data_IF_077667446613
#
_entry.id   IF_077667446613
#
_cell.length_a   1.000
_cell.length_b   1.000
_cell.length_c   1.000
_cell.angle_alpha   90.00
_cell.angle_beta   90.00
_cell.angle_gamma   90.00
#
_symmetry.space_group_name_H-M   'P 1'
#
loop_
_entity.id
_entity.type
_entity.pdbx_description
1 polymer ?
#
# COMPACT_ATOMS: atom_id res chain seq x y z
N UNK A 1 54.75 -17.87 -20.81
CA UNK A 1 53.65 -18.37 -19.55
C UNK A 1 53.72 -17.37 -18.46
N UNK A 2 53.10 -16.02 -19.02
CA UNK A 2 52.84 -14.95 -18.20
C UNK A 2 51.46 -14.29 -18.59
N UNK A 3 51.10 -14.28 -19.96
CA UNK A 3 49.75 -13.72 -20.60
C UNK A 3 48.83 -14.52 -20.34
N UNK A 4 48.61 -15.58 -19.76
CA UNK A 4 47.40 -16.50 -19.71
C UNK A 4 46.89 -15.96 -18.49
N UNK A 5 47.61 -15.58 -17.60
CA UNK A 5 46.78 -15.40 -15.98
C UNK A 5 46.19 -13.99 -15.94
N UNK A 6 46.14 -13.08 -16.91
CA UNK A 6 45.70 -11.64 -16.77
C UNK A 6 44.35 -11.76 -17.61
N UNK A 7 44.42 -12.66 -18.61
CA UNK A 7 43.07 -12.47 -19.53
C UNK A 7 41.68 -13.44 -18.82
N UNK A 8 42.35 -13.87 -17.94
CA UNK A 8 41.44 -14.86 -16.85
C UNK A 8 40.55 -14.10 -15.75
N UNK A 9 41.51 -13.09 -15.36
CA UNK A 9 40.96 -12.00 -14.37
C UNK A 9 39.94 -10.99 -15.46
N UNK A 10 40.28 -10.50 -16.46
CA UNK A 10 38.98 -9.40 -16.94
C UNK A 10 38.00 -9.78 -17.16
N UNK A 11 37.51 -11.29 -17.69
CA UNK A 11 36.09 -11.83 -17.57
C UNK A 11 35.30 -11.65 -16.44
N UNK A 12 35.89 -12.02 -15.61
CA UNK A 12 35.25 -11.80 -13.97
C UNK A 12 34.96 -10.78 -13.75
N UNK A 13 35.32 -9.50 -13.75
CA UNK A 13 34.92 -8.19 -13.68
C UNK A 13 33.83 -7.61 -14.13
N UNK A 14 33.52 -7.88 -15.90
CA UNK A 14 32.26 -7.83 -16.85
C UNK A 14 30.82 -8.37 -16.36
N UNK A 15 30.96 -9.43 -15.44
CA UNK A 15 29.73 -10.27 -15.18
C UNK A 15 28.77 -9.42 -14.17
N UNK A 16 29.56 -8.15 -13.49
CA UNK A 16 29.00 -8.20 -12.01
C UNK A 16 27.90 -6.99 -12.18
N UNK A 17 27.61 -6.30 -13.67
CA UNK A 17 27.05 -5.28 -13.97
C UNK A 17 25.31 -5.81 -14.35
N UNK A 18 24.67 -6.82 -14.18
CA UNK A 18 23.72 -7.07 -14.43
C UNK A 18 22.38 -7.42 -14.02
N UNK A 19 22.40 -7.35 -12.52
CA UNK A 19 21.16 -6.97 -11.80
C UNK A 19 20.89 -5.79 -11.00
N UNK A 20 20.65 -4.84 -11.91
CA UNK A 20 19.67 -3.43 -11.99
C UNK A 20 18.63 -3.49 -12.64
N UNK A 21 18.12 -4.79 -13.13
CA UNK A 21 16.38 -4.90 -13.79
C UNK A 21 15.81 -4.34 -12.62
N UNK A 22 15.44 -3.16 -12.01
CA UNK A 22 14.56 -2.25 -11.34
C UNK A 22 13.43 -2.18 -12.64
N UNK A 23 12.67 -3.12 -11.65
CA UNK A 23 11.56 -2.80 -12.17
C UNK A 23 11.03 -1.20 -12.51
N UNK A 24 11.16 -0.39 -13.27
CA UNK A 24 10.62 0.73 -13.49
C UNK A 24 8.79 0.57 -14.16
N UNK A 25 8.04 0.81 -13.03
CA UNK A 25 6.84 1.00 -12.90
C UNK A 25 6.71 2.09 -13.53
N UNK A 26 6.45 2.27 -14.78
CA UNK A 26 6.19 3.48 -15.55
C UNK A 26 5.18 4.68 -14.43
N UNK A 27 5.35 5.17 -14.54
CA UNK A 27 4.11 6.10 -13.70
C UNK A 27 3.25 7.10 -14.17
N UNK A 28 2.33 5.84 -15.17
CA UNK A 28 1.11 6.94 -16.09
C UNK A 28 -0.05 7.58 -15.30
N UNK A 29 0.21 8.88 -15.59
CA UNK A 29 -0.77 10.13 -15.49
C UNK A 29 -1.71 9.68 -14.10
N UNK A 30 -1.16 9.25 -13.00
CA UNK A 30 -1.91 9.19 -11.58
C UNK A 30 -0.95 9.84 -10.48
N UNK A 31 -1.03 11.08 -11.21
CA UNK A 31 0.53 11.93 -10.33
C UNK A 31 0.57 11.94 -9.12
N UNK A 32 1.37 11.62 -8.21
CA UNK A 32 2.01 11.82 -6.58
C UNK A 32 2.21 13.20 -6.48
N UNK A 33 1.13 13.60 -5.90
CA UNK A 33 1.16 15.56 -5.59
C UNK A 33 2.38 14.99 -4.52
N UNK A 34 3.35 15.79 -4.03
CA UNK A 34 4.18 16.08 -2.73
C UNK A 34 3.85 16.38 -2.26
N UNK A 35 3.02 15.79 -1.25
CA UNK A 35 2.90 16.63 -0.09
C UNK A 35 3.42 16.78 1.47
N UNK A 36 3.38 17.93 1.95
CA UNK A 36 4.27 18.39 2.71
C UNK A 36 3.86 18.58 4.04
N UNK A 37 3.17 17.70 4.67
CA UNK A 37 2.81 17.17 5.48
C UNK A 37 3.78 16.88 6.86
N UNK A 38 3.36 17.70 7.82
CA UNK A 38 4.76 17.34 8.99
C UNK A 38 4.37 16.97 10.62
N UNK A 39 2.98 16.89 10.69
CA UNK A 39 2.47 16.71 12.08
C UNK A 39 1.28 15.29 11.21
N UNK A 40 0.46 14.91 12.10
CA UNK A 40 -0.90 14.13 12.05
C UNK A 40 -1.39 14.07 13.65
N UNK A 41 -2.14 14.86 13.93
CA UNK A 41 -3.20 15.35 15.17
C UNK A 41 -4.25 14.03 15.46
N UNK A 42 -3.99 13.14 16.34
CA UNK A 42 -5.09 12.16 16.32
C UNK A 42 -5.53 12.92 18.21
N UNK A 43 -7.35 13.09 17.68
CA UNK A 43 -8.17 13.81 18.30
C UNK A 43 -8.60 12.74 19.59
N UNK A 44 -8.43 11.59 19.72
CA UNK A 44 -9.39 10.48 20.21
C UNK A 44 -8.35 9.62 20.57
N UNK A 45 -9.00 8.33 21.61
CA UNK A 45 -8.30 7.11 22.14
C UNK A 45 -8.84 6.15 21.09
N UNK A 46 -8.29 5.80 19.92
CA UNK A 46 -8.74 4.85 18.92
C UNK A 46 -8.34 3.38 19.13
N UNK A 47 -9.07 2.29 19.70
CA UNK A 47 -8.90 1.00 19.85
C UNK A 47 -9.14 0.14 17.94
N UNK A 48 -7.57 -0.89 18.35
CA UNK A 48 -7.31 -1.21 17.51
C UNK A 48 -8.24 -2.92 17.61
N UNK A 49 -8.56 -3.47 16.84
CA UNK A 49 -9.11 -4.91 17.15
C UNK A 49 -8.15 -6.20 17.29
N UNK A 50 -8.84 -7.08 18.19
CA UNK A 50 -7.76 -8.16 18.09
C UNK A 50 -7.64 -8.42 16.88
N UNK A 51 -5.96 -9.21 16.87
CA UNK A 51 -5.61 -9.59 15.54
C UNK A 51 -5.60 -9.39 14.02
N UNK A 52 -5.73 -7.63 14.79
CA UNK A 52 -5.28 -6.56 13.79
C UNK A 52 -3.89 -5.47 13.65
N UNK A 53 -3.12 -4.96 12.65
CA UNK A 53 -2.15 -3.90 13.07
C UNK A 53 -2.79 -2.60 12.72
N UNK A 54 -3.60 -2.61 12.50
CA UNK A 54 -4.28 -1.26 11.73
C UNK A 54 -5.57 -0.85 12.18
N UNK A 55 -6.68 0.04 12.13
CA UNK A 55 -7.54 0.43 11.54
C UNK A 55 -8.17 1.65 11.06
N UNK A 56 -9.58 1.16 10.29
CA UNK A 56 -9.78 2.35 9.28
C UNK A 56 -10.44 3.44 9.66
N UNK A 57 -10.50 4.49 9.06
CA UNK A 57 -11.19 5.56 8.97
C UNK A 57 -12.06 5.99 7.37
N UNK A 58 -13.04 6.05 7.80
CA UNK A 58 -14.19 6.22 6.32
C UNK A 58 -15.21 7.14 6.60
N UNK A 59 -15.50 8.50 6.02
CA UNK A 59 -16.19 9.68 6.30
C UNK A 59 -16.62 9.68 7.77
N UNK A 60 -14.95 10.18 8.25
CA UNK A 60 -15.07 10.22 9.66
C UNK A 60 -15.48 9.57 10.89
N UNK A 61 -15.50 8.28 10.14
CA UNK A 61 -16.07 7.15 11.53
C UNK A 61 -15.10 6.14 11.16
N UNK A 62 -15.10 5.05 12.72
CA UNK A 62 -14.13 3.93 12.50
C UNK A 62 -14.95 3.01 12.02
N UNK A 63 -14.51 2.42 11.02
CA UNK A 63 -15.40 1.12 10.42
C UNK A 63 -14.45 -0.27 10.48
N UNK A 64 -15.51 -1.28 10.30
CA UNK A 64 -14.57 -2.73 10.35
C UNK A 64 -13.79 -3.13 8.90
N UNK A 65 -12.56 -2.32 8.33
CA UNK A 65 -12.30 -2.02 7.22
C UNK A 65 -12.69 -0.97 6.45
N UNK A 66 -11.89 -0.76 5.62
CA UNK A 66 -12.57 0.32 4.42
C UNK A 66 -13.16 -0.12 3.04
N UNK A 67 -14.71 0.37 3.19
CA UNK A 67 -15.00 0.06 2.03
C UNK A 67 -14.25 0.52 0.49
N UNK A 68 -13.93 -0.37 0.20
CA UNK A 68 -13.36 -0.27 -1.61
C UNK A 68 -13.54 0.78 -2.47
N UNK A 69 -14.78 1.60 -2.49
CA UNK A 69 -15.53 2.11 -3.57
C UNK A 69 -15.17 3.99 -3.05
N UNK A 70 -14.79 4.11 -1.98
CA UNK A 70 -14.61 5.44 -1.06
C UNK A 70 -12.95 5.75 -0.89
N UNK A 71 -12.62 7.13 -0.66
CA UNK A 71 -11.44 7.42 -0.16
C UNK A 71 -11.53 6.76 1.32
N UNK A 72 -9.95 6.90 2.38
CA UNK A 72 -10.52 6.14 3.47
C UNK A 72 -8.99 6.10 4.29
N UNK A 73 -8.59 6.17 5.48
CA UNK A 73 -7.29 6.46 5.81
C UNK A 73 -7.41 5.40 7.05
N UNK A 74 -5.96 4.62 7.35
CA UNK A 74 -5.53 3.54 8.12
C UNK A 74 -4.66 4.15 8.94
N UNK A 75 -4.73 3.87 10.26
CA UNK A 75 -3.94 4.43 11.63
C UNK A 75 -3.04 2.61 11.34
N UNK A 76 -1.85 2.73 11.36
CA UNK A 76 -0.98 0.90 11.83
C UNK A 76 0.01 1.00 12.85
N UNK A 77 0.13 -0.15 13.19
CA UNK A 77 0.62 0.19 14.27
C UNK A 77 1.41 -1.54 14.25
N UNK A 78 3.05 -1.68 14.59
CA UNK A 78 4.00 -2.44 14.68
C UNK A 78 3.58 -3.91 14.71
N UNK A 79 2.88 -4.13 15.92
CA UNK A 79 2.48 -5.28 16.34
C UNK A 79 1.02 -5.55 16.25
N UNK A 80 0.88 -6.79 15.97
CA UNK A 80 -0.37 -7.70 16.34
C UNK A 80 -0.40 -8.40 17.42
N UNK A 81 -1.52 -7.76 18.19
CA UNK A 81 -1.73 -8.78 19.53
C UNK A 81 -3.25 -9.23 19.63
N UNK A 82 -3.26 -10.33 20.53
CA UNK A 82 -4.40 -11.39 20.82
C UNK A 82 -5.63 -10.46 21.46
N UNK A 83 -5.20 -9.62 21.93
CA UNK A 83 -5.86 -8.54 22.56
C UNK A 83 -6.18 -6.93 21.68
N UNK A 84 -7.12 -6.27 21.89
CA UNK A 84 -7.46 -5.31 21.96
C UNK A 84 -6.51 -3.99 22.02
N UNK A 85 -5.84 -3.29 20.96
CA UNK A 85 -4.76 -2.28 21.73
C UNK A 85 -5.47 -1.15 21.55
N UNK A 86 -4.54 -0.18 22.18
CA UNK A 86 -5.36 1.46 22.16
C UNK A 86 -3.95 2.10 21.78
N UNK A 87 -4.33 3.19 20.89
CA UNK A 87 -3.47 4.31 20.29
C UNK A 87 -3.98 5.56 21.19
N UNK A 88 -3.44 5.81 21.92
CA UNK A 88 -3.90 7.55 22.82
C UNK A 88 -3.80 8.81 21.78
N UNK A 89 -4.88 9.81 22.01
CA UNK A 89 -5.06 10.89 22.03
C UNK A 89 -3.15 11.67 21.59
N UNK A 90 -3.44 12.33 20.87
CA UNK A 90 -1.87 12.50 20.97
C UNK A 90 -1.31 13.33 19.42
N UNK A 91 -0.09 13.80 19.61
CA UNK A 91 0.47 14.43 18.05
C UNK A 91 1.74 13.69 17.96
N UNK A 92 1.94 13.25 16.45
CA UNK A 92 2.77 12.27 15.35
C UNK A 92 3.56 13.14 14.93
N UNK A 93 4.71 12.87 14.59
CA UNK A 93 5.39 13.95 13.84
C UNK A 93 5.56 12.67 12.69
N UNK A 94 5.40 13.57 11.41
CA UNK A 94 5.48 13.18 9.99
C UNK A 94 6.58 13.14 9.29
N UNK A 95 7.23 12.17 9.86
CA UNK A 95 8.93 11.85 9.46
C UNK A 95 9.24 11.76 7.53
N UNK A 96 8.48 11.28 7.13
CA UNK A 96 8.59 10.95 5.53
C UNK A 96 6.65 10.68 4.88
N UNK A 97 6.28 11.30 3.88
CA UNK A 97 5.04 10.92 3.18
C UNK A 97 5.75 10.10 1.33
N UNK A 98 5.47 9.01 1.22
CA UNK A 98 5.28 7.98 0.34
C UNK A 98 4.18 7.99 -0.53
N UNK A 99 4.05 7.61 -1.84
CA UNK A 99 3.29 7.19 -2.41
C UNK A 99 3.62 5.70 -3.12
N UNK A 100 2.05 4.80 -2.47
CA UNK A 100 1.66 3.22 -2.59
C UNK A 100 1.08 3.18 -3.29
N UNK A 101 1.01 1.88 -3.84
CA UNK A 101 -0.06 1.41 -4.84
C UNK A 101 -0.41 0.28 -4.00
N UNK A 102 -1.86 0.32 -3.55
CA UNK A 102 -2.28 -1.22 -3.19
C UNK A 102 -2.95 -2.13 -4.56
N UNK A 103 -2.86 -3.18 -4.65
CA UNK A 103 -3.04 -4.49 -5.50
C UNK A 103 -4.65 -4.71 -4.48
N UNK A 104 -5.53 -4.86 -5.80
CA UNK A 104 -6.86 -5.83 -5.03
C UNK A 104 -6.02 -7.03 -5.88
N UNK A 105 -5.83 -8.36 -4.46
CA UNK A 105 -5.56 -9.79 -5.42
C UNK A 105 -6.70 -9.90 -5.21
N UNK A 106 -7.91 -10.03 -6.37
CA UNK A 106 -9.03 -11.22 -6.56
C UNK A 106 -8.21 -12.31 -6.62
N UNK A 107 -8.50 -12.99 -5.38
CA UNK A 107 -8.16 -14.55 -5.61
C UNK A 107 -8.91 -15.14 -6.73
N UNK A 108 -8.03 -15.74 -7.55
CA UNK A 108 -8.24 -16.23 -8.65
C UNK A 108 -9.02 -17.61 -7.99
N UNK A 109 -9.79 -17.81 -7.54
CA UNK A 109 -10.55 -19.50 -7.02
C UNK A 109 -10.84 -19.79 -8.65
N UNK A 110 -9.56 -20.76 -9.15
CA UNK A 110 -9.92 -21.32 -10.18
C UNK A 110 -10.96 -22.62 -9.31
N UNK A 111 -12.27 -22.51 -10.42
CA UNK A 111 -13.02 -24.06 -9.45
C UNK A 111 -12.39 -24.85 -9.70
N UNK A 112 -12.22 -25.54 -9.00
CA UNK A 112 -11.84 -26.97 -9.03
C UNK A 112 -12.94 -27.47 -9.01
N UNK A 113 -13.68 -27.94 -9.86
CA UNK A 113 -14.73 -28.81 -10.28
C UNK A 113 -13.98 -30.64 -10.26
N UNK A 114 -14.80 -31.04 -9.19
CA UNK A 114 -14.07 -32.11 -8.85
C UNK A 114 -15.62 -33.26 -9.67
N UNK A 115 -14.74 -33.10 -10.58
CA UNK A 115 -15.47 -34.14 -11.73
C UNK A 115 -14.71 -35.39 -12.21
N UNK A 116 -15.25 -36.58 -12.00
CA UNK A 116 -14.89 -37.86 -12.01
C UNK A 116 -14.53 -37.54 -13.77
N UNK A 117 -13.34 -38.16 -13.91
CA UNK A 117 -12.66 -38.57 -15.26
C UNK A 117 -12.51 -37.16 -16.25
N UNK A 118 -11.61 -36.62 -16.34
CA UNK A 118 -11.12 -36.61 -17.42
C UNK A 118 -11.51 -35.23 -18.63
N UNK A 119 -12.01 -33.85 -17.40
CA UNK A 119 -12.64 -32.38 -17.77
C UNK A 119 -11.79 -31.40 -17.30
N UNK A 120 -10.41 -30.94 -17.45
CA UNK A 120 -9.66 -29.66 -16.93
C UNK A 120 -9.82 -29.11 -17.73
N UNK A 121 -11.25 -28.10 -17.26
CA UNK A 121 -10.89 -26.74 -18.03
C UNK A 121 -10.47 -25.90 -17.34
N UNK A 122 -8.47 -26.22 -17.95
CA UNK A 122 -7.91 -24.79 -18.02
C UNK A 122 -8.07 -23.80 -19.30
N UNK A 123 -8.64 -22.94 -18.50
CA UNK A 123 -8.79 -21.64 -19.53
C UNK A 123 -7.47 -21.65 -20.03
N UNK A 124 -7.52 -21.98 -21.55
CA UNK A 124 -6.50 -21.88 -21.90
C UNK A 124 -6.04 -19.86 -22.45
N UNK A 125 -4.60 -20.03 -21.82
CA UNK A 125 -4.13 -18.37 -21.86
C UNK A 125 -3.91 -18.38 -23.37
N UNK A 126 -4.80 -18.60 -24.37
CA UNK A 126 -4.37 -18.27 -26.00
C UNK A 126 -5.35 -17.97 -26.60
N UNK A 127 -5.69 -17.01 -25.67
CA UNK A 127 -6.53 -15.88 -26.93
C UNK A 127 -5.82 -14.20 -26.76
N UNK A 128 -5.10 -14.15 -28.02
CA UNK A 128 -4.29 -12.53 -28.06
C UNK A 128 -5.85 -11.97 -28.73
N UNK A 129 -6.60 -10.81 -27.49
CA UNK A 129 -7.48 -9.92 -27.82
C UNK A 129 -7.64 -9.18 -26.38
N UNK A 130 -6.97 -8.40 -26.10
CA UNK A 130 -7.44 -7.57 -25.13
C UNK A 130 -6.69 -7.33 -23.57
N UNK A 131 -6.10 -7.07 -23.07
CA UNK A 131 -5.20 -6.64 -21.73
C UNK A 131 -6.21 -6.09 -20.32
N UNK A 132 -7.24 -7.23 -20.25
CA UNK A 132 -8.17 -6.75 -19.54
C UNK A 132 -8.70 -7.29 -18.64
N UNK A 133 -7.77 -7.94 -17.32
CA UNK A 133 -7.74 -8.94 -16.64
C UNK A 133 -7.73 -7.75 -15.38
N UNK A 134 -8.11 -6.39 -15.53
CA UNK A 134 -7.71 -5.05 -14.94
C UNK A 134 -8.11 -5.42 -13.28
N UNK A 135 -6.50 -5.54 -12.85
CA UNK A 135 -6.54 -5.21 -11.61
C UNK A 135 -6.98 -4.02 -10.79
N UNK A 136 -7.66 -4.11 -9.53
CA UNK A 136 -8.19 -2.96 -9.21
C UNK A 136 -7.33 -2.35 -8.24
N UNK A 137 -6.78 -1.44 -8.52
CA UNK A 137 -5.48 -0.36 -7.50
C UNK A 137 -6.02 0.50 -7.07
N UNK A 138 -5.13 1.08 -5.75
CA UNK A 138 -5.28 1.99 -5.12
C UNK A 138 -4.67 2.93 -4.77
N UNK A 139 -4.58 3.86 -5.30
CA UNK A 139 -2.91 5.17 -4.90
C UNK A 139 -3.36 5.57 -3.53
N UNK A 140 -2.63 5.44 -2.80
CA UNK A 140 -2.31 6.34 -1.12
C UNK A 140 -0.96 6.87 -1.06
N UNK A 141 -1.09 7.39 -0.18
CA UNK A 141 -0.28 8.28 0.42
C UNK A 141 -0.02 7.62 1.98
N UNK A 142 1.46 7.22 1.98
CA UNK A 142 2.07 7.03 3.11
C UNK A 142 2.30 7.88 4.67
N UNK A 143 1.95 8.04 5.39
CA UNK A 143 2.80 9.37 5.96
C UNK A 143 3.28 8.16 7.50
N UNK A 144 5.07 8.39 7.25
CA UNK A 144 5.91 7.73 8.48
C UNK A 144 5.22 8.53 9.61
N UNK A 145 5.00 7.72 10.71
CA UNK A 145 4.41 8.45 12.21
C UNK A 145 5.62 8.06 13.42
N UNK A 146 6.13 9.19 14.01
CA UNK A 146 7.16 8.86 14.78
C UNK A 146 6.33 9.76 16.14
N UNK A 147 6.18 8.75 17.69
CA UNK A 147 5.61 9.56 18.81
C UNK A 147 6.98 8.68 19.77
N UNK A 148 7.88 9.39 20.82
CA UNK A 148 7.92 8.81 22.21
C UNK A 148 7.66 8.02 23.09
N UNK A 149 6.45 8.78 22.77
CA UNK A 149 5.25 8.33 24.03
C UNK A 149 4.68 7.09 23.67
N UNK A 150 4.22 6.75 22.31
CA UNK A 150 3.73 5.72 21.19
C UNK A 150 4.64 5.27 20.21
N UNK A 151 5.68 4.67 20.53
CA UNK A 151 6.51 4.31 19.47
C UNK A 151 5.93 2.90 18.52
N UNK A 152 4.66 1.97 18.53
CA UNK A 152 4.31 1.20 17.90
C UNK A 152 3.50 1.90 16.76
N UNK A 153 3.06 2.80 16.88
CA UNK A 153 2.56 3.81 15.77
C UNK A 153 3.65 3.83 14.93
N UNK A 154 2.99 3.19 13.24
CA UNK A 154 4.01 3.44 12.60
C UNK A 154 3.70 4.04 11.44
N UNK A 155 2.42 4.41 10.33
CA UNK A 155 2.01 4.95 9.91
C UNK A 155 0.63 5.34 10.08
N UNK A 156 0.21 6.66 8.55
CA UNK A 156 -1.08 6.46 8.47
C UNK A 156 -1.21 6.61 6.86
N UNK A 157 -2.07 5.62 6.61
CA UNK A 157 -2.11 5.58 4.98
C UNK A 157 -3.48 5.94 4.45
N UNK A 158 -3.33 6.70 4.06
CA UNK A 158 -4.74 7.65 3.33
C UNK A 158 -4.84 7.05 1.95
N UNK A 159 -5.92 5.94 1.79
CA UNK A 159 -6.26 5.59 0.26
C UNK A 159 -7.47 6.46 -0.84
N UNK A 160 -7.01 6.69 -2.16
CA UNK A 160 -8.70 6.38 -2.80
C UNK A 160 -9.55 5.73 -2.70
N UNK A 161 -10.40 5.85 -3.50
CA UNK A 161 -11.16 4.72 -3.94
C UNK A 161 -10.25 3.75 -5.05
N UNK A 162 -10.63 2.61 -4.74
CA UNK A 162 -10.52 1.35 -5.53
C UNK A 162 -10.58 1.87 -6.98
N UNK A 163 -10.16 1.39 -8.19
CA UNK A 163 -10.52 0.95 -9.68
C UNK A 163 -9.71 0.72 -10.37
N UNK A 164 -9.95 0.71 -11.55
CA UNK A 164 -8.54 0.38 -12.94
C UNK A 164 -7.63 1.45 -12.75
N UNK A 165 -6.61 0.72 -13.05
CA UNK A 165 -5.16 1.64 -13.10
C UNK A 165 -5.20 3.31 -14.03
N UNK A 166 -6.37 3.07 -14.83
CA UNK A 166 -6.35 4.49 -15.73
C UNK A 166 -7.64 5.37 -14.86
N UNK A 167 -8.30 5.07 -13.71
CA UNK A 167 -9.52 5.67 -13.38
C UNK A 167 -8.80 5.75 -11.60
N UNK A 168 -7.89 5.04 -10.88
CA UNK A 168 -7.08 5.46 -9.86
C UNK A 168 -6.51 6.51 -9.71
N UNK A 169 -6.83 7.38 -9.04
CA UNK A 169 -6.42 8.48 -8.15
C UNK A 169 -5.61 8.65 -6.81
N UNK A 170 -4.65 9.06 -6.43
CA UNK A 170 -4.26 9.74 -4.85
C UNK A 170 -5.59 10.20 -4.16
N UNK A 171 -5.73 9.94 -2.96
CA UNK A 171 -6.86 10.84 -2.56
C UNK A 171 -6.67 12.83 -2.51
N UNK A 172 -7.25 13.81 -2.70
CA UNK A 172 -6.68 14.82 -2.24
C UNK A 172 -7.08 15.07 -0.68
N UNK A 173 -6.55 16.71 -0.31
CA UNK A 173 -6.84 16.93 1.19
C UNK A 173 -8.15 16.96 1.48
N UNK A 174 -9.09 16.87 0.53
CA UNK A 174 -10.54 17.11 1.11
C UNK A 174 -11.23 15.88 1.53
N UNK A 175 -10.65 14.89 0.56
CA UNK A 175 -10.98 13.29 0.68
C UNK A 175 -10.04 12.91 1.73
N UNK A 176 -8.60 13.19 2.15
CA UNK A 176 -8.42 12.83 3.48
C UNK A 176 -9.10 13.46 4.83
N UNK A 177 -8.85 14.60 4.70
CA UNK A 177 -10.19 15.58 5.70
C UNK A 177 -11.24 14.61 5.96
N UNK A 178 -12.14 14.55 5.34
CA UNK A 178 -13.72 13.80 5.17
C UNK A 178 -13.17 12.15 5.68
N UNK A 179 -12.25 11.37 5.41
CA UNK A 179 -11.87 9.95 5.28
C UNK A 179 -11.40 9.97 7.08
N UNK A 180 -10.60 11.23 7.60
CA UNK A 180 -10.38 11.23 9.19
C UNK A 180 -11.26 11.76 10.24
N UNK A 181 -12.31 12.44 9.44
CA UNK A 181 -13.54 13.44 10.28
C UNK A 181 -12.46 14.14 11.57
N UNK A 182 -13.66 13.79 12.55
CA UNK A 182 -12.95 14.87 14.04
C UNK A 182 -12.39 13.36 14.73
N UNK A 183 -11.97 12.29 14.05
CA UNK A 183 -10.97 11.36 14.96
C UNK A 183 -9.37 12.38 14.21
N UNK A 184 -8.91 12.87 13.30
CA UNK A 184 -7.52 13.57 13.44
C UNK A 184 -7.65 14.82 11.81
N UNK A 185 -6.15 15.03 12.18
CA UNK A 185 -6.05 15.80 11.01
C UNK A 185 -4.19 16.22 10.99
N UNK A 186 -4.61 16.18 9.81
CA UNK A 186 -3.02 16.63 9.13
C UNK A 186 -2.50 18.38 9.15
N UNK A 187 -1.13 18.57 9.77
CA UNK A 187 -0.61 19.71 10.02
C UNK A 187 0.76 20.02 8.21
N UNK A 188 0.24 20.59 8.14
CA UNK A 188 1.56 21.35 6.88
C UNK A 188 2.16 22.29 7.18
N UNK A 189 3.03 22.40 6.29
CA UNK A 189 4.55 23.61 6.19
C UNK A 189 4.17 24.51 5.01
#
# INVERSE_FOLDING_TARGET
>A
MIMHRYALLLCAALGLSACQSGFQVSTGDGNFEKLSATGFALHQDVRIPPRQAHVSFQRGAREPGAGEYAPHCELAVSRVLEAAQTVRAGVFEITGVHGVTHYVRRRNQGIQLAAADGFQLVADDDTLMADDTGEWIMLAYQFALHSDGQPDVQYLLCGGAYGFPYYARYPDLEDIRLALGEVGSLTFR
#
